data_IF_079500925046
#
_entry.id   IF_079500925046
#
_cell.length_a   1.000
_cell.length_b   1.000
_cell.length_c   1.000
_cell.angle_alpha   90.00
_cell.angle_beta   90.00
_cell.angle_gamma   90.00
#
_symmetry.space_group_name_H-M   'P 1'
#
loop_
_entity.id
_entity.type
_entity.pdbx_description
1 polymer ?
#
# COMPACT_ATOMS: atom_id res chain seq x y z
N UNK A 1 -26.70 -57.69 -9.21
CA UNK A 1 -25.69 -58.83 -9.49
C UNK A 1 -25.59 -58.37 -7.50
N UNK A 2 -25.41 -59.74 -7.06
CA UNK A 2 -25.25 -59.50 -5.49
C UNK A 2 -23.71 -59.78 -5.25
N UNK A 3 -23.65 -59.36 -4.02
CA UNK A 3 -22.62 -58.48 -2.86
C UNK A 3 -21.82 -59.52 -1.86
N UNK A 4 -20.64 -59.11 -1.87
CA UNK A 4 -19.86 -59.88 -0.49
C UNK A 4 -18.64 -58.92 0.78
N UNK A 5 -19.70 -58.63 1.57
CA UNK A 5 -19.58 -58.89 3.14
C UNK A 5 -17.49 -58.40 3.47
N UNK A 6 -17.44 -57.67 4.66
CA UNK A 6 -17.47 -57.94 6.06
C UNK A 6 -16.88 -58.81 6.24
N UNK A 7 -15.48 -58.75 7.25
CA UNK A 7 -15.29 -58.81 8.49
C UNK A 7 -14.48 -58.20 9.71
N UNK A 8 -14.69 -58.21 10.55
CA UNK A 8 -14.31 -57.82 11.78
C UNK A 8 -12.86 -57.93 12.41
N UNK A 9 -12.38 -57.10 12.84
CA UNK A 9 -11.73 -57.34 14.28
C UNK A 9 -10.70 -55.84 15.03
N UNK A 10 -10.79 -55.52 15.92
CA UNK A 10 -11.14 -55.88 17.48
C UNK A 10 -9.47 -55.68 17.95
N UNK A 11 -9.27 -54.77 18.55
CA UNK A 11 -8.30 -54.54 20.09
C UNK A 11 -8.27 -52.78 20.29
N UNK A 12 -8.68 -52.38 21.34
CA UNK A 12 -8.50 -52.61 22.89
C UNK A 12 -7.33 -52.17 22.80
N UNK A 13 -6.53 -51.37 23.89
CA UNK A 13 -7.20 -50.77 25.28
C UNK A 13 -6.17 -49.98 25.75
N UNK A 14 -6.61 -49.20 26.53
CA UNK A 14 -4.89 -48.54 27.84
C UNK A 14 -4.41 -47.36 26.97
N UNK A 15 -4.16 -46.31 27.53
CA UNK A 15 -4.25 -45.16 28.74
C UNK A 15 -2.75 -45.07 29.41
N UNK A 16 -2.08 -44.33 28.98
CA UNK A 16 -1.09 -43.35 29.96
C UNK A 16 0.09 -43.68 30.48
N UNK A 17 1.34 -42.69 30.64
CA UNK A 17 2.11 -42.52 31.25
C UNK A 17 3.42 -42.51 31.02
N UNK A 18 3.97 -41.24 30.71
CA UNK A 18 5.24 -40.80 31.21
C UNK A 18 6.45 -41.61 31.81
N UNK A 19 7.30 -41.29 30.66
CA UNK A 19 8.90 -41.21 31.30
C UNK A 19 9.90 -40.66 30.37
N UNK A 20 10.45 -39.54 30.92
CA UNK A 20 11.53 -38.61 30.08
C UNK A 20 12.42 -39.80 29.64
N UNK A 21 13.13 -39.54 28.38
CA UNK A 21 14.43 -39.84 27.90
C UNK A 21 14.89 -39.04 26.92
N UNK A 22 16.24 -38.37 27.64
CA UNK A 22 17.41 -37.55 26.81
C UNK A 22 18.34 -39.00 25.80
N UNK A 23 17.68 -38.62 24.77
CA UNK A 23 18.52 -39.23 23.78
C UNK A 23 19.33 -38.45 23.02
N UNK A 24 20.90 -38.19 23.65
CA UNK A 24 21.98 -37.73 23.05
C UNK A 24 22.19 -38.73 21.53
N UNK A 25 22.07 -38.15 20.41
CA UNK A 25 21.82 -38.45 18.69
C UNK A 25 22.13 -37.51 18.05
N UNK A 26 23.74 -37.52 17.93
CA UNK A 26 24.35 -37.04 16.88
C UNK A 26 24.24 -37.28 15.64
N UNK A 27 23.16 -35.98 14.75
CA UNK A 27 23.40 -35.95 13.35
C UNK A 27 23.96 -34.85 13.00
N UNK A 28 25.41 -34.74 13.18
CA UNK A 28 26.05 -33.53 12.23
C UNK A 28 27.21 -34.28 11.30
N UNK A 29 26.38 -35.16 10.46
CA UNK A 29 27.18 -34.89 9.31
C UNK A 29 26.45 -34.84 7.66
N UNK A 30 26.09 -33.53 7.33
CA UNK A 30 25.95 -32.97 5.88
C UNK A 30 25.09 -31.90 5.71
N UNK A 31 25.95 -30.67 6.79
CA UNK A 31 25.63 -29.12 5.98
C UNK A 31 26.59 -28.57 5.96
N UNK A 32 27.06 -28.20 4.40
CA UNK A 32 27.97 -27.04 4.05
C UNK A 32 28.30 -26.13 5.15
N UNK A 33 28.73 -24.90 4.23
CA UNK A 33 29.08 -23.53 5.34
C UNK A 33 28.33 -22.81 5.58
N UNK A 34 26.27 -23.10 5.25
CA UNK A 34 25.84 -22.47 5.89
C UNK A 34 25.24 -23.11 7.45
N UNK A 35 26.26 -23.96 8.03
CA UNK A 35 25.86 -24.94 9.29
C UNK A 35 26.45 -23.84 10.28
N UNK A 36 27.52 -23.22 9.94
CA UNK A 36 27.75 -21.67 11.42
C UNK A 36 27.02 -21.07 11.51
N UNK A 37 25.66 -20.32 10.69
CA UNK A 37 25.08 -19.18 10.94
C UNK A 37 23.92 -19.68 11.92
N UNK A 38 23.26 -20.86 11.87
CA UNK A 38 22.29 -21.67 12.11
C UNK A 38 22.60 -22.32 13.63
N UNK A 39 24.31 -22.65 14.01
CA UNK A 39 24.34 -22.60 15.84
C UNK A 39 24.22 -21.51 16.54
N UNK A 40 24.45 -20.11 15.86
CA UNK A 40 24.52 -19.20 17.00
C UNK A 40 22.82 -19.06 17.59
N UNK A 41 21.64 -19.69 17.36
CA UNK A 41 20.36 -19.20 17.70
C UNK A 41 19.73 -20.36 18.84
N UNK A 42 20.64 -21.27 19.12
CA UNK A 42 20.19 -22.17 19.80
C UNK A 42 20.96 -22.47 21.77
N UNK A 43 20.71 -20.96 21.96
CA UNK A 43 20.87 -21.29 24.03
C UNK A 43 20.92 -19.70 24.02
N UNK A 44 19.85 -19.09 24.66
CA UNK A 44 19.75 -17.57 25.83
C UNK A 44 20.44 -16.37 25.52
N UNK A 45 21.24 -16.43 23.99
CA UNK A 45 21.96 -14.75 24.33
C UNK A 45 20.77 -14.23 22.87
N UNK A 46 20.14 -13.15 23.60
CA UNK A 46 19.38 -12.02 22.75
C UNK A 46 19.83 -11.63 21.57
N UNK A 47 19.34 -11.67 20.43
CA UNK A 47 19.88 -11.18 19.10
C UNK A 47 20.29 -9.83 19.34
N UNK A 48 21.37 -10.27 19.34
CA UNK A 48 22.20 -8.73 19.41
C UNK A 48 22.38 -8.27 17.79
N UNK A 49 21.31 -7.34 17.59
CA UNK A 49 21.43 -6.20 16.38
C UNK A 49 22.71 -5.90 16.28
N UNK A 50 23.50 -5.92 15.43
CA UNK A 50 24.92 -6.00 15.14
C UNK A 50 24.63 -4.23 14.97
N UNK A 51 25.77 -4.02 16.02
CA UNK A 51 25.57 -2.36 15.09
C UNK A 51 25.34 -1.76 14.56
N UNK A 52 24.84 -0.29 14.26
CA UNK A 52 24.50 0.39 13.25
C UNK A 52 25.81 0.58 12.48
N UNK A 53 25.68 0.42 11.12
CA UNK A 53 26.66 0.12 10.36
C UNK A 53 27.01 2.18 10.33
N UNK A 54 28.20 2.00 11.03
CA UNK A 54 28.98 3.27 11.09
C UNK A 54 28.93 3.75 9.44
N UNK A 55 28.22 5.16 8.87
CA UNK A 55 28.71 5.72 7.69
C UNK A 55 30.35 6.30 7.44
N UNK A 56 30.88 5.88 6.32
CA UNK A 56 32.04 6.21 5.88
C UNK A 56 32.36 7.72 6.08
N UNK A 57 33.16 8.19 6.03
CA UNK A 57 33.83 9.75 6.31
C UNK A 57 33.88 10.20 5.11
N UNK A 58 34.40 9.23 3.36
CA UNK A 58 34.55 9.81 2.33
C UNK A 58 33.24 9.91 1.63
N UNK A 59 33.32 10.59 0.33
CA UNK A 59 32.34 10.70 -0.84
C UNK A 59 31.98 9.76 -1.28
N UNK A 60 33.54 8.99 -2.25
CA UNK A 60 33.34 7.98 -2.93
C UNK A 60 33.18 6.41 -2.06
N UNK A 61 33.49 6.24 -0.84
CA UNK A 61 32.97 5.46 0.08
C UNK A 61 31.34 4.97 0.44
N UNK A 62 31.12 6.26 0.60
CA UNK A 62 29.44 6.18 0.73
C UNK A 62 28.83 6.02 -0.94
N UNK A 63 29.17 6.57 -1.78
CA UNK A 63 28.44 6.81 -2.76
C UNK A 63 28.67 4.98 -3.52
N UNK A 64 30.07 4.68 -3.34
CA UNK A 64 29.91 2.93 -3.76
C UNK A 64 28.96 2.06 -2.69
N UNK A 65 28.87 2.32 -1.08
CA UNK A 65 28.84 1.57 -0.41
C UNK A 65 27.04 1.16 -0.89
N UNK A 66 26.57 2.42 -0.89
CA UNK A 66 24.74 2.98 -1.09
C UNK A 66 24.42 2.48 -2.70
N UNK A 67 25.74 2.58 -3.84
CA UNK A 67 25.36 1.45 -5.10
C UNK A 67 25.24 -0.16 -4.85
N UNK A 68 26.25 -0.22 -3.62
CA UNK A 68 26.13 -1.52 -3.59
C UNK A 68 25.38 -2.35 -3.11
N UNK A 69 24.65 -1.73 -1.73
CA UNK A 69 23.23 -1.64 -1.35
C UNK A 69 22.01 -1.91 -2.15
N UNK A 70 21.92 -0.96 -3.11
CA UNK A 70 20.95 -0.98 -3.79
C UNK A 70 20.93 -1.74 -4.73
N UNK A 71 21.94 -2.87 -5.51
CA UNK A 71 22.13 -3.60 -6.30
C UNK A 71 21.79 -5.18 -5.10
N UNK A 72 22.05 -5.22 -4.12
CA UNK A 72 21.56 -6.17 -3.42
C UNK A 72 20.36 -6.00 -2.83
N UNK A 73 19.40 -5.01 -2.85
CA UNK A 73 17.95 -4.09 -2.21
C UNK A 73 18.08 -4.31 -0.93
N UNK A 74 19.40 -3.99 -0.34
CA UNK A 74 19.44 -3.23 0.87
C UNK A 74 19.20 -1.47 0.52
N UNK A 75 17.66 -1.64 0.58
CA UNK A 75 17.19 0.28 -0.21
C UNK A 75 17.54 0.99 1.30
N UNK A 76 17.16 0.18 3.13
CA UNK A 76 17.41 1.20 3.63
C UNK A 76 18.59 1.41 4.10
N UNK A 77 20.09 0.74 3.97
CA UNK A 77 21.30 1.38 4.11
C UNK A 77 21.71 2.02 3.07
N UNK A 78 20.83 1.88 1.34
CA UNK A 78 21.06 2.48 0.21
C UNK A 78 20.68 4.08 0.53
N UNK A 79 19.61 4.26 1.05
CA UNK A 79 19.19 5.40 1.65
C UNK A 79 20.47 6.65 2.41
N UNK A 80 20.96 5.53 3.35
CA UNK A 80 21.65 5.96 4.43
C UNK A 80 22.46 6.13 3.76
N UNK A 81 23.29 5.69 2.96
CA UNK A 81 24.81 5.86 2.38
C UNK A 81 24.78 7.03 1.57
N UNK A 82 23.62 6.89 0.38
CA UNK A 82 23.78 7.99 -0.69
C UNK A 82 23.14 9.17 -0.03
N UNK A 83 22.80 9.51 1.27
CA UNK A 83 22.17 10.19 1.94
C UNK A 83 23.58 11.65 2.48
N UNK A 84 24.59 10.14 3.00
CA UNK A 84 25.81 10.93 3.31
C UNK A 84 27.32 10.87 2.36
N UNK A 85 26.85 10.50 1.28
CA UNK A 85 27.42 10.64 -0.06
C UNK A 85 27.03 12.31 -0.74
N UNK A 86 26.05 12.48 -0.96
CA UNK A 86 25.22 13.50 -0.99
C UNK A 86 25.30 15.35 -0.05
N UNK A 87 25.57 14.88 1.35
CA UNK A 87 26.44 15.65 2.23
C UNK A 87 27.76 15.97 1.69
N UNK A 88 28.63 15.58 1.22
CA UNK A 88 29.94 15.79 1.02
C UNK A 88 29.57 16.52 -0.33
N UNK A 89 28.66 16.36 -1.67
CA UNK A 89 28.42 16.96 -2.93
C UNK A 89 27.14 17.12 -3.11
N UNK A 90 26.74 17.91 -2.62
CA UNK A 90 25.34 18.62 -2.48
C UNK A 90 24.79 19.42 -3.75
N UNK A 91 25.42 19.31 -4.71
CA UNK A 91 25.15 20.31 -5.95
C UNK A 91 24.95 19.34 -7.12
N UNK A 92 25.11 17.97 -6.58
CA UNK A 92 24.92 16.81 -7.88
C UNK A 92 23.86 16.61 -7.99
N UNK A 93 23.11 16.78 -8.90
CA UNK A 93 21.47 16.69 -9.15
C UNK A 93 21.27 15.59 -9.64
N UNK A 94 22.03 14.25 -10.22
CA UNK A 94 21.45 12.97 -10.31
C UNK A 94 21.42 12.40 -8.85
N UNK A 95 22.65 12.18 -7.74
CA UNK A 95 22.68 11.58 -6.62
C UNK A 95 21.84 12.65 -5.84
N UNK A 96 21.26 13.82 -6.13
CA UNK A 96 20.02 14.61 -5.26
C UNK A 96 18.66 13.56 -5.16
N UNK A 97 18.37 13.79 -6.71
CA UNK A 97 17.22 12.71 -7.21
C UNK A 97 17.12 11.56 -6.81
N UNK A 98 18.21 10.94 -6.88
CA UNK A 98 18.22 9.49 -6.79
C UNK A 98 17.65 8.94 -4.92
N UNK A 99 19.05 9.83 -4.35
CA UNK A 99 18.78 9.82 -2.65
C UNK A 99 17.47 9.61 -2.29
N UNK A 100 16.38 11.56 -2.72
CA UNK A 100 15.14 11.61 -2.64
C UNK A 100 14.13 10.48 -3.15
N UNK A 101 14.32 9.49 -4.20
CA UNK A 101 13.70 8.50 -4.51
C UNK A 101 14.03 7.52 -2.93
N UNK A 102 14.70 7.32 -2.93
CA UNK A 102 14.87 6.13 -2.19
C UNK A 102 14.48 6.18 -0.48
N UNK A 103 14.86 7.78 -0.22
CA UNK A 103 13.92 8.21 1.57
C UNK A 103 12.70 8.03 0.74
N UNK A 104 11.83 8.39 -0.07
CA UNK A 104 10.44 8.03 0.25
C UNK A 104 9.91 7.08 -0.47
N UNK A 105 10.80 6.36 -0.93
CA UNK A 105 10.26 4.31 -1.07
C UNK A 105 10.45 4.02 0.22
N UNK A 106 11.42 4.50 1.16
CA UNK A 106 11.61 3.72 2.71
C UNK A 106 10.59 4.43 3.80
N UNK A 107 10.33 5.54 2.94
CA UNK A 107 9.01 5.95 4.22
C UNK A 107 9.81 6.88 5.02
N UNK A 108 10.88 7.55 4.87
CA UNK A 108 11.88 8.73 5.61
C UNK A 108 11.08 10.31 5.08
N UNK A 109 9.96 10.35 4.93
CA UNK A 109 9.28 11.04 4.70
C UNK A 109 9.91 12.48 4.78
N UNK A 110 10.32 12.72 6.34
CA UNK A 110 10.80 14.04 7.30
C UNK A 110 12.39 14.32 6.48
N UNK A 111 13.06 13.10 5.72
CA UNK A 111 14.48 13.89 5.33
C UNK A 111 14.11 13.98 3.56
N UNK A 112 13.15 13.09 3.22
CA UNK A 112 12.73 13.39 1.75
C UNK A 112 11.89 14.25 1.32
N UNK A 113 11.40 15.21 2.04
CA UNK A 113 10.64 16.43 2.13
C UNK A 113 11.83 17.89 1.68
N UNK A 114 12.75 17.95 2.51
CA UNK A 114 13.62 19.29 1.94
C UNK A 114 14.30 18.48 0.69
N UNK A 115 14.88 17.39 0.38
CA UNK A 115 15.03 17.24 -0.68
C UNK A 115 14.49 17.73 -2.02
N UNK A 116 13.17 16.97 -1.50
CA UNK A 116 12.04 17.17 -2.79
C UNK A 116 12.06 18.74 -3.25
N UNK A 117 12.28 19.46 -2.39
CA UNK A 117 12.11 20.97 -2.54
C UNK A 117 13.72 21.15 -3.22
N UNK A 118 14.72 20.77 -3.12
CA UNK A 118 15.73 20.64 -3.70
C UNK A 118 15.93 20.51 -5.04
N UNK A 119 15.05 19.29 -5.45
CA UNK A 119 15.04 18.84 -6.58
C UNK A 119 13.70 19.58 -6.97
N UNK A 120 12.93 20.21 -7.01
CA UNK A 120 12.73 21.16 -7.84
C UNK A 120 13.29 22.61 -8.26
N UNK A 121 13.62 22.60 -7.33
CA UNK A 121 14.77 24.35 -7.73
C UNK A 121 15.72 24.03 -9.01
N UNK A 122 16.41 22.82 -9.10
CA UNK A 122 17.18 22.64 -9.56
C UNK A 122 16.36 21.92 -10.92
N UNK A 123 15.34 21.23 -11.43
CA UNK A 123 14.54 20.85 -12.28
C UNK A 123 13.21 20.72 -11.86
N UNK A 124 12.47 22.08 -12.97
CA UNK A 124 10.99 22.39 -12.70
C UNK A 124 10.45 21.46 -13.05
N UNK A 125 10.78 20.46 -13.88
CA UNK A 125 10.01 19.12 -14.66
C UNK A 125 10.23 17.69 -12.87
N UNK A 126 9.63 17.96 -11.81
CA UNK A 126 10.41 16.65 -11.38
C UNK A 126 8.78 16.32 -10.45
N UNK A 127 7.75 15.74 -11.35
CA UNK A 127 6.80 14.98 -11.32
C UNK A 127 6.52 14.71 -9.39
N UNK A 128 7.65 13.42 -9.49
CA UNK A 128 7.23 13.13 -7.65
C UNK A 128 7.62 13.90 -7.24
N UNK A 129 8.71 14.87 -7.24
CA UNK A 129 9.22 15.91 -5.96
C UNK A 129 7.74 16.81 -5.55
N UNK A 130 6.91 17.26 -6.87
CA UNK A 130 6.00 17.77 -6.96
C UNK A 130 4.92 17.60 -5.83
N UNK A 131 4.76 15.93 -6.57
CA UNK A 131 3.60 14.77 -6.05
C UNK A 131 3.71 14.88 -4.35
N UNK A 132 5.05 14.49 -3.90
CA UNK A 132 5.07 14.58 -1.96
C UNK A 132 5.31 15.97 -1.56
N UNK A 133 5.20 17.42 -2.53
CA UNK A 133 4.92 18.34 -1.50
C UNK A 133 3.68 18.68 -1.32
N UNK A 134 2.64 18.40 -2.38
CA UNK A 134 1.32 18.33 -2.69
C UNK A 134 0.83 18.28 -1.19
N UNK A 135 1.10 16.23 -1.39
CA UNK A 135 1.24 15.33 0.14
C UNK A 135 1.19 15.82 1.41
N UNK A 136 2.14 16.73 1.27
CA UNK A 136 2.49 17.19 2.50
C UNK A 136 1.86 18.56 2.92
N UNK A 137 1.47 19.23 1.90
CA UNK A 137 0.57 20.87 2.10
C UNK A 137 -0.85 19.48 2.51
N UNK A 138 -1.25 19.08 1.82
CA UNK A 138 -2.36 17.91 1.93
C UNK A 138 -2.96 17.10 3.60
N UNK A 139 -2.23 16.74 3.79
CA UNK A 139 -1.45 16.16 5.33
C UNK A 139 -1.97 17.30 6.06
N UNK A 140 -1.29 18.25 6.43
CA UNK A 140 -1.22 19.76 6.82
C UNK A 140 -2.20 20.85 6.57
N UNK A 141 -2.95 20.22 5.96
CA UNK A 141 -4.59 20.88 5.97
C UNK A 141 -4.62 22.24 4.73
N UNK A 142 -3.42 22.54 4.01
CA UNK A 142 -2.82 23.26 3.01
C UNK A 142 -3.53 22.62 1.88
N UNK A 143 -4.92 22.62 1.83
CA UNK A 143 -6.19 22.04 0.40
C UNK A 143 -5.90 23.31 -0.77
N UNK A 144 -5.81 24.82 -0.20
CA UNK A 144 -6.01 25.73 -1.29
C UNK A 144 -4.26 25.25 -2.29
N UNK A 145 -3.37 25.16 -1.28
CA UNK A 145 -1.62 25.60 -1.55
C UNK A 145 -1.62 23.79 -2.33
N UNK A 146 -2.30 22.81 -2.15
CA UNK A 146 -2.45 21.55 -2.88
C UNK A 146 -2.74 21.98 -4.20
N UNK A 147 -3.90 22.51 -4.45
CA UNK A 147 -5.07 22.82 -5.45
C UNK A 147 -3.92 23.81 -6.54
N UNK A 148 -3.26 24.87 -5.95
CA UNK A 148 -2.30 25.42 -6.69
C UNK A 148 -1.44 24.64 -7.30
N UNK A 149 -0.85 23.54 -6.65
CA UNK A 149 1.03 23.29 -6.89
C UNK A 149 0.11 22.33 -7.62
N UNK A 150 -0.75 21.44 -7.64
CA UNK A 150 -1.38 20.38 -8.70
C UNK A 150 -1.90 21.44 -10.03
N UNK A 151 -2.32 22.51 -10.18
CA UNK A 151 -2.75 23.37 -11.39
C UNK A 151 -1.21 23.44 -12.20
N UNK A 152 -0.95 24.06 -11.31
CA UNK A 152 0.84 24.64 -12.06
C UNK A 152 2.28 23.28 -12.48
N UNK A 153 1.51 22.15 -11.86
CA UNK A 153 2.37 20.38 -12.52
C UNK A 153 1.78 20.14 -13.84
N UNK A 154 2.44 19.65 -14.78
CA UNK A 154 2.67 19.11 -16.00
C UNK A 154 1.51 18.19 -16.00
N UNK A 155 0.70 18.33 -17.01
CA UNK A 155 -0.94 17.35 -17.26
C UNK A 155 -0.50 16.02 -18.16
N UNK A 156 0.54 15.39 -17.71
CA UNK A 156 0.97 14.62 -18.68
C UNK A 156 1.69 13.18 -17.50
N UNK A 157 1.70 11.80 -18.08
CA UNK A 157 2.42 11.01 -17.02
C UNK A 157 1.55 10.44 -15.61
N UNK A 158 2.13 10.51 -14.58
CA UNK A 158 1.25 10.26 -13.91
C UNK A 158 0.52 10.75 -13.42
N UNK A 159 0.21 12.49 -13.79
CA UNK A 159 -0.11 13.58 -12.96
C UNK A 159 -1.12 13.83 -13.26
N UNK A 160 -1.68 13.25 -14.73
CA UNK A 160 -2.72 12.90 -15.42
C UNK A 160 -3.82 11.83 -14.06
N UNK A 161 -3.14 11.26 -13.46
CA UNK A 161 -4.79 10.71 -12.83
C UNK A 161 -4.19 11.20 -11.29
N UNK A 162 -2.75 11.56 -10.64
CA UNK A 162 -3.09 12.16 -9.32
C UNK A 162 -3.62 13.60 -9.38
N UNK A 163 -3.34 14.36 -10.37
CA UNK A 163 -3.80 15.77 -10.34
C UNK A 163 -5.48 15.92 -9.79
N UNK A 164 -6.29 15.40 -11.12
CA UNK A 164 -7.70 15.41 -10.92
C UNK A 164 -8.26 14.89 -9.78
N UNK A 165 -7.82 13.83 -8.98
CA UNK A 165 -7.88 12.89 -7.64
C UNK A 165 -7.79 13.77 -6.38
N UNK A 166 -6.26 14.09 -6.30
CA UNK A 166 -5.59 14.94 -5.33
C UNK A 166 -6.95 15.95 -5.24
N UNK A 167 -6.40 16.97 -6.31
CA UNK A 167 -7.61 18.29 -6.59
C UNK A 167 -9.03 17.90 -6.14
N UNK A 168 -9.74 16.92 -6.19
CA UNK A 168 -11.17 16.77 -5.92
C UNK A 168 -11.07 16.24 -4.42
N UNK A 169 -10.23 15.91 -3.85
CA UNK A 169 -10.21 15.44 -2.57
C UNK A 169 -9.93 17.06 -1.53
N UNK A 170 -9.09 17.80 -2.15
CA UNK A 170 -8.54 19.09 -1.67
C UNK A 170 -10.16 19.94 -1.67
N UNK A 171 -10.50 19.82 -2.45
CA UNK A 171 -12.43 20.39 -2.42
C UNK A 171 -13.14 19.84 -1.78
N UNK A 172 -12.66 18.68 -1.12
CA UNK A 172 -14.00 18.34 -0.23
C UNK A 172 -13.02 18.58 1.20
N UNK A 173 -11.91 18.75 0.88
CA UNK A 173 -11.33 19.24 2.75
C UNK A 173 -11.64 20.87 2.58
N UNK A 174 -11.74 21.52 1.29
CA UNK A 174 -12.20 23.13 1.48
C UNK A 174 -13.27 23.28 1.69
N UNK A 175 -14.17 21.94 1.88
CA UNK A 175 -15.98 22.38 2.14
C UNK A 175 -16.17 22.63 0.74
N UNK A 176 -16.07 22.37 -0.15
CA UNK A 176 -16.62 22.90 -1.96
C UNK A 176 -17.88 21.86 -1.87
N UNK A 177 -19.11 22.22 -2.29
CA UNK A 177 -19.89 21.09 -2.90
C UNK A 177 -19.44 20.25 -3.67
N UNK A 178 -20.47 18.53 -3.22
CA UNK A 178 -20.39 17.44 -4.17
C UNK A 178 -19.84 17.73 -5.99
N UNK A 179 -20.45 18.80 -6.10
CA UNK A 179 -20.73 18.87 -7.81
C UNK A 179 -19.02 19.71 -8.27
N UNK A 180 -18.90 20.84 -7.32
CA UNK A 180 -17.75 21.11 -7.67
C UNK A 180 -16.24 20.55 -7.33
N UNK A 181 -16.28 19.70 -6.51
CA UNK A 181 -15.26 18.04 -5.63
C UNK A 181 -15.19 17.56 -6.95
N UNK A 182 -16.21 16.75 -7.77
CA UNK A 182 -16.05 15.83 -8.36
C UNK A 182 -15.98 16.45 -10.18
N UNK A 183 -16.55 17.64 -10.15
CA UNK A 183 -15.47 18.27 -11.63
C UNK A 183 -14.15 18.37 -11.83
N UNK A 184 -13.18 18.08 -10.19
CA UNK A 184 -11.90 18.16 -10.31
C UNK A 184 -11.18 17.27 -11.27
N UNK A 185 -12.39 16.01 -11.51
CA UNK A 185 -12.29 14.63 -11.40
C UNK A 185 -12.20 14.32 -13.10
N UNK A 186 -12.76 16.09 -14.05
CA UNK A 186 -12.41 15.91 -15.20
C UNK A 186 -11.37 15.91 -16.25
N UNK A 187 -11.29 14.72 -17.05
CA UNK A 187 -10.01 14.04 -17.17
C UNK A 187 -9.83 12.83 -17.13
N UNK A 188 -10.26 12.25 -16.09
CA UNK A 188 -10.38 10.97 -15.93
C UNK A 188 -11.45 10.62 -17.10
N UNK A 189 -11.44 9.41 -17.14
CA UNK A 189 -12.82 8.81 -18.01
C UNK A 189 -12.38 7.79 -18.85
N UNK A 190 -13.00 7.56 -20.16
CA UNK A 190 -12.36 6.23 -20.63
C UNK A 190 -11.72 6.74 -21.81
N UNK A 191 -11.26 8.05 -22.19
CA UNK A 191 -10.45 7.99 -23.41
C UNK A 191 -8.79 7.46 -22.66
N UNK A 192 -8.55 7.55 -21.60
CA UNK A 192 -6.89 7.27 -21.14
C UNK A 192 -7.18 6.12 -19.98
N UNK A 193 -8.55 5.30 -19.96
CA UNK A 193 -8.70 3.72 -19.49
C UNK A 193 -9.12 4.14 -17.77
N UNK A 194 -8.90 5.46 -17.66
CA UNK A 194 -9.57 5.98 -15.98
C UNK A 194 -10.80 6.30 -15.50
N UNK A 195 -12.06 5.39 -16.56
CA UNK A 195 -12.93 5.64 -15.69
C UNK A 195 -13.51 4.53 -14.76
N UNK A 196 -12.77 3.78 -14.37
CA UNK A 196 -12.88 3.40 -13.10
C UNK A 196 -12.66 3.99 -11.90
N UNK A 197 -11.89 4.57 -12.02
CA UNK A 197 -10.86 5.57 -10.57
C UNK A 197 -11.72 7.04 -10.77
N UNK A 198 -12.34 7.33 -11.75
CA UNK A 198 -13.54 8.46 -12.39
C UNK A 198 -14.51 8.06 -10.80
N UNK A 199 -15.24 7.14 -11.68
CA UNK A 199 -16.53 6.40 -10.52
C UNK A 199 -16.52 6.22 -9.67
N UNK A 200 -15.12 5.40 -8.98
CA UNK A 200 -14.88 5.24 -7.66
C UNK A 200 -14.61 6.44 -6.36
N UNK A 201 -14.32 7.30 -7.18
CA UNK A 201 -13.86 8.96 -6.33
C UNK A 201 -14.91 9.68 -6.07
N UNK A 202 -15.58 9.40 -7.48
CA UNK A 202 -17.26 10.38 -7.48
C UNK A 202 -17.78 8.73 -6.52
N UNK A 203 -18.15 7.91 -6.43
CA UNK A 203 -19.42 7.40 -5.67
C UNK A 203 -18.89 7.74 -3.81
N UNK A 204 -17.32 7.57 -3.48
CA UNK A 204 -16.72 8.37 -2.61
C UNK A 204 -17.06 9.73 -1.99
N UNK A 205 -16.82 10.51 -3.04
CA UNK A 205 -17.43 12.14 -2.39
C UNK A 205 -18.47 12.42 -2.40
N UNK A 206 -19.68 11.36 -2.73
CA UNK A 206 -21.11 11.33 -2.24
C UNK A 206 -21.56 10.28 -1.01
N UNK A 207 -20.47 8.94 -1.22
CA UNK A 207 -20.63 8.68 0.59
C UNK A 207 -19.93 9.98 1.68
N UNK A 208 -18.86 10.32 1.41
CA UNK A 208 -18.77 11.66 2.92
C UNK A 208 -19.48 12.54 2.72
N UNK A 209 -19.99 12.71 1.63
CA UNK A 209 -21.20 13.91 1.73
C UNK A 209 -22.85 13.19 2.08
N UNK A 210 -22.82 12.19 2.49
CA UNK A 210 -23.77 11.75 3.07
C UNK A 210 -25.14 11.40 1.53
N UNK A 211 -24.80 11.49 0.44
CA UNK A 211 -25.85 11.04 -0.37
C UNK A 211 -25.55 9.55 -1.10
N UNK A 212 -25.45 8.88 0.00
CA UNK A 212 -25.63 7.44 -0.22
C UNK A 212 -26.08 6.49 -1.52
N UNK A 213 -27.33 7.13 -2.12
CA UNK A 213 -27.70 6.40 -3.01
C UNK A 213 -27.28 6.85 -4.42
N UNK A 214 -26.66 8.08 -4.45
CA UNK A 214 -25.50 8.37 -5.66
C UNK A 214 -24.46 7.84 -5.87
N UNK A 215 -23.71 7.77 -4.24
CA UNK A 215 -22.71 6.67 -4.26
C UNK A 215 -22.64 5.00 -4.49
N UNK A 216 -24.34 4.94 -4.03
CA UNK A 216 -24.41 3.00 -4.57
C UNK A 216 -24.66 3.56 -5.82
N UNK A 217 -24.85 4.41 -7.17
CA UNK A 217 -24.83 4.12 -8.17
C UNK A 217 -23.39 4.95 -9.11
N UNK A 218 -22.82 5.28 -8.79
CA UNK A 218 -21.46 5.32 -8.60
C UNK A 218 -20.45 4.00 -8.66
N UNK A 219 -20.30 3.93 -7.22
CA UNK A 219 -19.42 2.10 -7.33
C UNK A 219 -20.31 1.27 -8.52
N UNK A 220 -21.64 1.08 -8.51
CA UNK A 220 -22.14 0.19 -9.87
C UNK A 220 -21.59 0.36 -11.01
N UNK A 221 -21.37 1.67 -11.34
CA UNK A 221 -21.00 2.19 -12.73
C UNK A 221 -19.17 1.64 -12.41
N UNK A 222 -18.46 2.03 -11.54
CA UNK A 222 -17.28 1.69 -11.31
C UNK A 222 -16.53 0.22 -11.40
N UNK A 223 -17.54 -0.41 -10.98
CA UNK A 223 -17.19 -2.03 -11.11
C UNK A 223 -17.63 -2.55 -12.36
N UNK A 224 -18.45 -2.12 -13.15
CA UNK A 224 -18.67 -2.30 -14.65
C UNK A 224 -17.27 -1.70 -15.02
N UNK A 225 -17.09 -0.47 -14.97
CA UNK A 225 -15.81 0.34 -15.69
C UNK A 225 -14.24 -0.69 -15.71
N UNK A 226 -14.48 -1.17 -14.61
CA UNK A 226 -13.17 -1.96 -14.29
C UNK A 226 -13.40 -3.07 -15.23
N UNK A 227 -14.63 -3.77 -15.21
CA UNK A 227 -14.94 -5.26 -16.16
C UNK A 227 -14.44 -6.25 -14.93
N UNK A 228 -14.80 -5.90 -13.64
CA UNK A 228 -15.16 -6.78 -12.99
C UNK A 228 -15.22 -6.23 -11.42
N UNK A 229 -15.23 -7.02 -10.23
CA UNK A 229 -15.50 -7.17 -8.86
C UNK A 229 -14.11 -6.96 -7.70
N UNK A 230 -13.12 -6.08 -8.20
CA UNK A 230 -12.04 -6.16 -7.24
C UNK A 230 -12.67 -6.17 -5.46
N UNK A 231 -11.53 -6.57 -5.03
CA UNK A 231 -11.32 -6.42 -3.66
C UNK A 231 -11.75 -5.79 -2.85
N UNK A 232 -11.13 -4.28 -3.32
CA UNK A 232 -11.30 -2.54 -2.98
C UNK A 232 -12.56 -2.37 -2.95
N UNK A 233 -12.73 -2.67 -4.02
CA UNK A 233 -14.35 -1.98 -4.88
C UNK A 233 -15.63 -3.12 -3.59
N UNK A 234 -15.07 -4.57 -3.52
CA UNK A 234 -16.41 -5.02 -3.07
C UNK A 234 -16.24 -4.57 -1.54
N UNK A 235 -14.77 -4.20 -1.24
CA UNK A 235 -14.85 -3.94 0.87
C UNK A 235 -15.84 -2.70 0.46
N UNK A 236 -15.44 -1.17 -0.04
CA UNK A 236 -15.68 0.30 0.04
C UNK A 236 -17.19 -0.20 -0.15
N UNK A 237 -17.80 -0.47 -1.59
CA UNK A 237 -19.27 -0.36 -1.51
C UNK A 237 -20.12 -1.68 -0.28
N UNK A 238 -19.76 -2.66 -0.67
CA UNK A 238 -20.00 -3.64 0.97
C UNK A 238 -20.26 -2.66 1.90
N UNK A 239 -19.34 -1.67 2.12
CA UNK A 239 -19.43 -1.10 3.75
C UNK A 239 -20.58 -0.59 3.58
N UNK A 240 -20.72 0.42 2.20
CA UNK A 240 -21.73 1.67 1.90
C UNK A 240 -23.42 0.75 1.80
N UNK A 241 -23.50 -0.37 1.56
CA UNK A 241 -24.47 -1.10 1.17
C UNK A 241 -25.02 -1.67 2.76
N UNK A 242 -23.88 -1.86 3.89
CA UNK A 242 -24.00 -1.83 5.52
C UNK A 242 -24.64 -0.81 6.44
N UNK A 243 -24.22 0.23 5.98
CA UNK A 243 -24.79 1.74 6.32
C UNK A 243 -26.03 1.83 6.20
N UNK A 244 -26.09 1.59 4.29
CA UNK A 244 -27.71 1.80 3.91
C UNK A 244 -28.89 0.96 4.78
N UNK A 245 -28.42 -0.23 5.50
CA UNK A 245 -29.64 -1.11 5.77
C UNK A 245 -29.64 -1.82 4.40
N UNK A 246 -29.04 -2.32 3.56
CA UNK A 246 -29.04 -3.02 2.25
C UNK A 246 -28.38 -4.54 2.47
N UNK A 247 -28.29 -5.09 3.77
CA UNK A 247 -27.80 -6.41 4.44
C UNK A 247 -27.82 -7.57 3.37
N UNK A 248 -28.74 -7.69 2.62
CA UNK A 248 -29.05 -8.77 1.08
C UNK A 248 -27.71 -8.51 0.41
N UNK A 249 -27.98 -7.24 -0.31
CA UNK A 249 -27.07 -6.73 -1.46
C UNK A 249 -25.93 -6.32 -0.83
N UNK A 250 -24.98 -6.39 0.02
CA UNK A 250 -24.05 -6.70 0.91
C UNK A 250 -23.62 -7.53 0.90
N UNK A 251 -24.25 -8.78 1.33
CA UNK A 251 -23.63 -10.56 1.78
C UNK A 251 -23.98 -11.01 -0.12
N UNK A 252 -24.29 -10.48 -0.74
CA UNK A 252 -23.74 -11.20 -2.07
C UNK A 252 -23.07 -10.45 -2.66
N UNK A 253 -22.84 -9.33 -2.39
CA UNK A 253 -21.82 -8.29 -3.04
C UNK A 253 -20.44 -9.45 -2.31
N UNK A 254 -20.39 -9.19 -1.45
CA UNK A 254 -19.14 -10.47 -0.45
C UNK A 254 -18.86 -11.82 -0.85
N UNK A 255 -20.16 -12.02 -1.07
CA UNK A 255 -20.12 -13.94 -1.08
C UNK A 255 -19.77 -13.49 -2.78
N UNK A 256 -20.12 -13.31 -3.92
CA UNK A 256 -19.82 -13.15 -5.34
C UNK A 256 -18.22 -12.95 -5.34
N UNK A 257 -17.27 -12.27 -4.78
CA UNK A 257 -16.07 -12.20 -4.35
C UNK A 257 -15.31 -13.14 -3.98
N UNK A 258 -15.90 -13.59 -3.01
CA UNK A 258 -15.40 -14.65 -1.68
C UNK A 258 -15.58 -16.24 -2.74
N UNK A 259 -16.51 -16.28 -3.76
CA UNK A 259 -16.81 -17.56 -4.87
C UNK A 259 -15.46 -17.70 -5.50
N UNK A 260 -15.07 -16.49 -6.20
CA UNK A 260 -13.58 -16.73 -7.08
C UNK A 260 -12.18 -16.87 -5.74
N UNK A 261 -12.68 -16.04 -4.81
CA UNK A 261 -11.27 -16.01 -3.47
C UNK A 261 -11.88 -16.37 -2.01
N UNK A 262 -11.83 -17.95 -2.05
CA UNK A 262 -12.04 -18.32 -0.79
C UNK A 262 -11.10 -18.04 0.29
N UNK A 263 -10.27 -17.50 -0.23
CA UNK A 263 -9.55 -17.46 1.03
C UNK A 263 -9.28 -15.90 1.75
N UNK A 264 -9.76 -14.90 1.32
CA UNK A 264 -9.81 -13.88 1.23
C UNK A 264 -10.16 -13.27 2.94
N UNK A 265 -9.49 -13.27 3.93
CA UNK A 265 -9.42 -12.14 5.11
C UNK A 265 -9.97 -11.68 4.94
N UNK A 266 -10.04 -10.29 4.09
CA UNK A 266 -10.25 -9.16 4.37
C UNK A 266 -12.24 -9.31 3.94
N UNK A 267 -12.38 -9.96 3.27
CA UNK A 267 -14.18 -9.86 2.94
C UNK A 267 -14.77 -10.70 3.80
N UNK A 268 -14.06 -12.11 3.89
CA UNK A 268 -14.32 -13.58 5.11
C UNK A 268 -14.65 -12.44 6.71
N UNK A 269 -13.90 -11.50 6.81
CA UNK A 269 -14.26 -10.77 8.19
C UNK A 269 -15.59 -10.01 8.02
N UNK A 270 -15.55 -9.19 6.74
CA UNK A 270 -16.66 -8.16 5.94
C UNK A 270 -17.88 -8.81 6.18
N UNK A 271 -18.21 -10.38 5.74
CA UNK A 271 -19.37 -11.26 5.32
C UNK A 271 -19.62 -11.64 7.22
N UNK A 272 -18.74 -11.89 8.11
CA UNK A 272 -18.80 -12.28 9.15
C UNK A 272 -19.60 -11.05 9.93
N UNK A 273 -18.96 -10.51 9.63
CA UNK A 273 -19.68 -9.06 10.70
C UNK A 273 -21.09 -9.00 9.91
N UNK A 274 -21.71 -9.17 8.84
CA UNK A 274 -22.85 -8.37 8.11
C UNK A 274 -23.53 -9.52 9.08
N UNK A 275 -23.15 -10.83 9.12
CA UNK A 275 -23.99 -12.05 9.39
C UNK A 275 -24.07 -12.23 11.06
N UNK A 276 -23.92 -11.09 11.84
CA UNK A 276 -24.06 -11.03 12.95
C UNK A 276 -24.45 -9.38 13.43
N UNK A 277 -25.10 -9.18 12.28
CA UNK A 277 -25.73 -7.22 12.32
C UNK A 277 -24.98 -6.46 12.64
N UNK A 278 -23.35 -6.19 12.47
CA UNK A 278 -22.67 -5.12 12.76
C UNK A 278 -22.54 -4.05 11.39
N UNK A 279 -22.72 -3.17 11.82
CA UNK A 279 -21.95 -1.83 10.58
C UNK A 279 -20.82 -1.71 10.91
N UNK A 280 -20.18 -1.21 9.88
CA UNK A 280 -18.92 -0.32 9.54
C UNK A 280 -18.83 0.43 9.15
N UNK A 281 -17.56 1.13 9.86
CA UNK A 281 -17.50 2.60 10.00
C UNK A 281 -17.38 3.26 8.40
N UNK A 282 -17.36 4.18 7.53
CA UNK A 282 -16.51 4.74 6.68
C UNK A 282 -15.12 4.08 6.73
N UNK A 283 -14.28 3.59 5.57
CA UNK A 283 -13.27 3.49 5.89
C UNK A 283 -12.20 4.51 4.96
N UNK A 284 -13.45 5.54 4.09
CA UNK A 284 -12.91 6.97 3.53
C UNK A 284 -14.12 7.83 4.16
N UNK A 285 -13.10 8.40 5.11
CA UNK A 285 -14.45 9.42 6.24
C UNK A 285 -14.08 10.88 5.61
N UNK A 286 -12.96 11.40 5.16
CA UNK A 286 -12.22 12.07 5.47
C UNK A 286 -11.24 12.90 4.45
N UNK A 287 -11.02 13.84 3.93
CA UNK A 287 -10.11 14.37 2.76
C UNK A 287 -9.12 13.93 2.55
N UNK A 288 -8.00 13.26 4.00
CA UNK A 288 -7.32 12.80 3.69
C UNK A 288 -7.13 11.32 3.46
N UNK A 289 -8.25 10.65 3.90
CA UNK A 289 -8.51 9.48 3.36
C UNK A 289 -8.57 9.34 1.73
N UNK A 290 -9.39 9.94 1.55
CA UNK A 290 -9.71 10.07 -0.30
C UNK A 290 -8.29 10.23 -0.73
N UNK A 291 -7.64 11.40 -0.14
CA UNK A 291 -6.18 11.41 -0.99
C UNK A 291 -5.70 9.96 -0.88
N UNK A 292 -5.50 9.33 -0.01
CA UNK A 292 -4.85 8.25 0.21
C UNK A 292 -5.42 6.92 -0.43
N UNK A 293 -6.81 6.97 -0.38
CA UNK A 293 -7.15 6.32 -1.36
C UNK A 293 -6.81 6.16 -2.99
N UNK A 294 -6.74 7.40 -3.12
CA UNK A 294 -6.47 7.73 -4.54
C UNK A 294 -4.88 7.76 -4.72
N UNK A 295 -4.27 7.78 -3.80
CA UNK A 295 -2.97 7.31 -4.16
C UNK A 295 -2.54 5.57 -4.02
N UNK A 296 -3.46 5.28 -3.33
CA UNK A 296 -3.48 3.17 -3.53
C UNK A 296 -4.48 2.79 -4.90
N UNK A 297 -5.55 3.48 -5.25
CA UNK A 297 -6.05 3.15 -6.78
C UNK A 297 -4.85 3.02 -7.67
N UNK A 298 -4.14 4.13 -7.61
CA UNK A 298 -2.82 4.47 -8.94
C UNK A 298 -2.03 3.35 -8.36
N UNK A 299 -1.64 3.42 -7.22
CA UNK A 299 -0.21 2.88 -6.95
C UNK A 299 -0.38 0.84 -7.03
N UNK A 300 -1.79 0.68 -6.83
CA UNK A 300 -2.17 -0.64 -7.30
C UNK A 300 -1.97 -0.96 -8.33
N UNK A 301 -2.20 -0.18 -9.29
CA UNK A 301 -2.59 -0.17 -11.15
C UNK A 301 -1.08 -0.52 -11.62
N UNK A 302 -0.01 0.57 -11.03
CA UNK A 302 1.44 0.49 -11.58
C UNK A 302 1.78 -0.59 -10.71
N UNK A 303 1.66 -1.15 -9.97
CA UNK A 303 2.21 -2.68 -9.37
C UNK A 303 1.75 -4.12 -10.22
N UNK A 304 0.82 -3.68 -10.67
CA UNK A 304 0.34 -4.33 -11.82
C UNK A 304 0.96 -4.47 -12.99
N UNK A 305 1.29 -3.58 -13.29
CA UNK A 305 2.41 -3.70 -15.13
C UNK A 305 3.77 -3.45 -14.14
N UNK A 306 4.43 -3.76 -13.09
CA UNK A 306 5.81 -3.84 -12.48
C UNK A 306 5.92 -2.55 -12.60
N UNK A 307 5.68 -1.87 -11.90
CA UNK A 307 6.22 -0.41 -12.30
C UNK A 307 6.87 -0.42 -10.47
N UNK A 308 7.68 -1.02 -9.69
CA UNK A 308 7.46 -1.55 -8.39
C UNK A 308 8.02 -0.01 -7.63
N UNK A 309 9.04 0.29 -8.12
CA UNK A 309 9.84 1.85 -7.33
C UNK A 309 8.65 3.17 -7.35
N UNK A 310 8.00 2.73 -8.30
CA UNK A 310 6.66 4.03 -8.28
C UNK A 310 5.99 3.63 -7.82
N UNK A 311 5.51 2.56 -7.84
CA UNK A 311 4.05 2.11 -7.11
C UNK A 311 4.35 2.05 -5.26
N UNK A 312 5.43 1.57 -5.02
CA UNK A 312 6.47 2.21 -3.46
C UNK A 312 6.14 3.70 -2.98
N UNK A 313 6.91 4.28 -3.92
CA UNK A 313 6.81 5.16 -3.64
C UNK A 313 5.78 5.94 -3.13
N UNK A 314 4.50 5.87 -4.47
CA UNK A 314 3.43 6.45 -3.74
C UNK A 314 2.41 5.73 -2.87
N UNK A 315 2.79 4.70 -2.59
CA UNK A 315 2.30 3.87 -1.07
C UNK A 315 3.15 4.24 0.00
N UNK A 316 3.80 4.67 0.10
CA UNK A 316 4.31 5.36 1.10
C UNK A 316 4.02 6.60 1.63
N UNK A 317 4.09 7.25 0.00
CA UNK A 317 2.98 8.62 0.45
C UNK A 317 1.85 8.40 1.09
N UNK A 318 0.85 7.53 0.74
CA UNK A 318 -0.60 7.46 1.01
C UNK A 318 -0.20 7.13 2.86
N UNK A 319 0.48 5.90 3.12
CA UNK A 319 0.85 5.73 4.62
C UNK A 319 1.21 6.78 5.24
N UNK A 320 2.05 8.06 4.66
CA UNK A 320 2.13 9.20 5.54
C UNK A 320 0.96 10.12 5.43
N UNK A 321 0.04 10.21 4.87
CA UNK A 321 -1.18 10.34 4.89
C UNK A 321 -2.29 9.96 5.76
N UNK A 322 -2.24 8.62 5.88
CA UNK A 322 -2.87 7.77 6.56
C UNK A 322 -2.36 6.16 6.83
N UNK A 323 -1.64 6.86 7.94
CA UNK A 323 -0.51 5.13 8.67
C UNK A 323 -1.35 4.18 9.30
N UNK A 324 -2.70 3.83 9.23
CA UNK A 324 -3.27 3.11 9.77
C UNK A 324 -4.50 2.66 8.21
N UNK A 325 -3.76 2.30 7.37
CA UNK A 325 -4.30 1.86 6.03
C UNK A 325 -3.84 0.39 5.73
N UNK A 326 -4.42 -0.92 6.12
CA UNK A 326 -4.41 -1.78 6.04
C UNK A 326 -4.04 -3.06 4.53
N UNK A 327 -4.72 -2.28 3.76
CA UNK A 327 -4.40 -2.75 1.81
C UNK A 327 -3.48 -2.13 1.62
N UNK A 328 -2.84 -1.03 1.80
CA UNK A 328 -1.64 -0.26 1.62
C UNK A 328 -0.65 -0.74 1.98
N UNK A 329 -0.61 -1.16 3.33
CA UNK A 329 0.56 -1.93 3.77
C UNK A 329 0.70 -3.47 3.32
N UNK A 330 -0.58 -3.88 2.79
CA UNK A 330 -0.43 -5.32 2.10
C UNK A 330 0.24 -4.84 0.85
N UNK A 331 -0.29 -3.98 0.05
CA UNK A 331 0.44 -3.74 -1.06
C UNK A 331 2.22 -3.47 -1.53
N UNK A 332 2.38 -2.86 -0.43
CA UNK A 332 3.58 -2.82 0.19
C UNK A 332 4.83 -3.70 0.06
N UNK A 333 3.82 -4.67 1.33
CA UNK A 333 4.35 -5.48 1.18
C UNK A 333 4.83 -6.56 0.35
N UNK A 334 3.59 -6.68 -0.69
CA UNK A 334 3.54 -7.48 -1.97
C UNK A 334 4.87 -7.27 -3.03
N UNK A 335 4.80 -5.96 -2.94
CA UNK A 335 5.55 -5.05 -3.86
C UNK A 335 7.26 -5.57 -2.96
N UNK A 336 7.16 -5.34 -1.81
CA UNK A 336 8.71 -5.37 -1.28
C UNK A 336 9.06 -7.53 -1.50
N UNK A 337 7.96 -8.47 -1.38
CA UNK A 337 8.75 -9.56 -1.34
C UNK A 337 8.81 -9.91 -2.72
N UNK A 338 7.69 -9.57 -3.80
CA UNK A 338 8.22 -9.61 -5.64
C UNK A 338 9.60 -8.82 -5.42
N UNK A 339 10.07 -7.94 -5.25
CA UNK A 339 11.13 -7.03 -5.26
C UNK A 339 12.29 -8.47 -4.50
N UNK A 340 12.04 -9.21 -3.81
CA UNK A 340 12.99 -9.97 -2.60
C UNK A 340 13.29 -10.89 -3.77
#
# INVERSE_FOLDING_TARGET
MKPFQRFNLAGAFLAALFLAACAKGDIAENLGPKASLLKACLKGDECVAGAPLEQGNSFAGNFLAGRHAQVIRDMGNAAGYLSSALEKSPDEPDLLRRTFILLTSEGRMKEALPLARRVIAVNKKAPIADILLAVDDFKNGRFAETEDRLAAAPKNGINIYIGPTLSAWARVGLGKSVKESVKALKGLGKKNGSQALHDLHHALINDVAGNAEAAKKKFKEAIKGQGGLSLRLAQLFGSLLERMGEIGEAKDLYQKYLDEHPNSRILGHAKKRVDRGGTPPREVATAIDGAAESLFGIASSLSQQNISEMALVLGRMALHLKPNFPVMRILIADILESDG
#
